data_IF_556577331623
#
_entry.id   IF_556577331623
#
_cell.length_a   1.000
_cell.length_b   1.000
_cell.length_c   1.000
_cell.angle_alpha   90.00
_cell.angle_beta   90.00
_cell.angle_gamma   90.00
#
_symmetry.space_group_name_H-M   'P 1'
#
loop_
_entity.id
_entity.type
_entity.pdbx_description
1 polymer ?
#
# COMPACT_ATOMS: atom_id res chain seq x y z
N UNK A 1 37.96 -4.44 -30.25
CA UNK A 1 36.65 -3.69 -30.48
C UNK A 1 35.36 -4.63 -29.55
N UNK A 2 34.95 -5.31 -29.86
CA UNK A 2 33.51 -5.73 -29.17
C UNK A 2 34.14 -6.54 -27.64
N UNK A 3 34.74 -7.13 -27.83
CA UNK A 3 35.28 -7.31 -26.31
C UNK A 3 35.34 -6.72 -25.41
N UNK A 4 36.34 -5.25 -25.63
CA UNK A 4 35.78 -4.04 -24.94
C UNK A 4 34.40 -3.67 -24.50
N UNK A 5 33.67 -3.58 -25.59
CA UNK A 5 32.61 -3.03 -25.70
C UNK A 5 31.70 -3.74 -24.65
N UNK A 6 31.85 -5.26 -24.67
CA UNK A 6 31.41 -5.75 -23.76
C UNK A 6 31.81 -5.82 -22.16
N UNK A 7 32.42 -5.63 -22.32
CA UNK A 7 33.23 -5.20 -20.52
C UNK A 7 33.03 -3.75 -19.77
N UNK A 8 32.52 -2.78 -20.90
CA UNK A 8 32.26 -1.43 -20.90
C UNK A 8 31.19 -1.88 -20.29
N UNK A 9 30.03 -2.54 -20.78
CA UNK A 9 28.63 -2.76 -20.52
C UNK A 9 28.23 -3.32 -19.61
N UNK A 10 29.37 -4.35 -18.69
CA UNK A 10 29.23 -5.56 -17.92
C UNK A 10 29.69 -4.65 -16.70
N UNK A 11 30.33 -3.33 -16.83
CA UNK A 11 31.04 -2.49 -15.69
C UNK A 11 29.91 -1.49 -15.60
N UNK A 12 28.87 -0.78 -16.55
CA UNK A 12 28.31 -0.45 -16.38
C UNK A 12 26.99 -0.73 -15.15
N UNK A 13 26.18 -1.88 -15.74
CA UNK A 13 25.46 -2.18 -15.05
C UNK A 13 25.99 -3.19 -13.71
N UNK A 14 26.94 -3.59 -13.70
CA UNK A 14 27.90 -4.11 -12.24
C UNK A 14 27.55 -2.53 -10.85
N UNK A 15 28.37 -1.46 -11.72
CA UNK A 15 27.85 -0.17 -10.79
C UNK A 15 26.68 0.78 -10.91
N UNK A 16 25.90 -0.13 -11.20
CA UNK A 16 24.37 1.43 -11.41
C UNK A 16 23.96 1.03 -10.05
N UNK A 17 23.90 1.95 -9.13
CA UNK A 17 23.28 2.01 -8.05
C UNK A 17 22.22 1.48 -8.31
N UNK A 18 21.05 0.24 -8.24
CA UNK A 18 20.12 -0.33 -7.23
C UNK A 18 19.60 -0.02 -6.30
N UNK A 19 20.22 1.02 -5.95
CA UNK A 19 19.95 1.33 -4.28
C UNK A 19 18.90 2.00 -4.35
N UNK A 20 17.61 1.22 -4.87
CA UNK A 20 16.43 2.14 -3.82
C UNK A 20 16.43 2.00 -2.71
N UNK A 21 16.95 3.24 -1.78
CA UNK A 21 16.77 3.39 -0.39
C UNK A 21 15.63 3.75 -0.12
N UNK A 22 14.55 3.26 -0.10
CA UNK A 22 13.78 3.80 0.36
C UNK A 22 13.49 4.30 2.02
N UNK A 23 13.67 5.41 1.81
CA UNK A 23 14.06 6.21 3.37
C UNK A 23 12.44 5.93 3.55
N UNK A 24 12.54 5.08 5.00
CA UNK A 24 11.54 4.40 5.82
C UNK A 24 11.47 5.35 6.94
N UNK A 25 11.27 6.88 6.75
CA UNK A 25 10.61 7.67 7.79
C UNK A 25 9.72 7.83 8.16
N UNK A 26 9.75 6.46 9.24
CA UNK A 26 8.02 6.31 9.81
C UNK A 26 8.17 7.65 10.63
N UNK A 27 7.30 8.48 9.74
CA UNK A 27 6.99 10.00 9.84
C UNK A 27 5.60 9.64 10.68
N UNK A 28 5.36 9.53 12.69
CA UNK A 28 4.76 9.31 13.35
C UNK A 28 3.00 10.14 13.17
N UNK A 29 2.67 9.17 12.33
CA UNK A 29 1.18 9.44 12.03
C UNK A 29 1.27 10.49 10.62
N UNK A 30 1.73 10.59 9.71
CA UNK A 30 2.21 11.35 8.21
C UNK A 30 0.88 12.12 7.91
N UNK A 31 -0.80 11.70 8.62
CA UNK A 31 -1.62 12.11 8.27
C UNK A 31 -2.65 12.43 9.53
N UNK A 32 -3.12 14.24 9.86
CA UNK A 32 -3.42 14.31 10.77
C UNK A 32 -5.29 14.19 10.79
N UNK A 33 -5.40 14.30 12.13
CA UNK A 33 -7.06 13.76 12.43
C UNK A 33 -7.99 14.24 11.50
N UNK A 34 -7.83 15.70 11.54
CA UNK A 34 -8.27 16.72 10.47
C UNK A 34 -8.56 16.60 8.77
N UNK A 35 -7.26 15.95 8.75
CA UNK A 35 -7.30 15.21 7.03
C UNK A 35 -8.18 14.03 6.87
N UNK A 36 -7.87 12.95 8.25
CA UNK A 36 -8.77 11.85 7.86
C UNK A 36 -10.13 12.36 7.75
N UNK A 37 -10.69 13.33 8.79
CA UNK A 37 -12.39 13.42 8.82
C UNK A 37 -12.41 14.34 7.37
N UNK A 38 -11.61 15.08 6.91
CA UNK A 38 -12.31 15.45 5.40
C UNK A 38 -12.39 14.53 4.09
N UNK A 39 -11.18 13.37 4.49
CA UNK A 39 -11.54 12.24 3.81
C UNK A 39 -12.33 11.26 3.75
N UNK A 40 -13.07 11.36 5.18
CA UNK A 40 -13.83 10.38 5.51
C UNK A 40 -15.29 10.88 5.16
N UNK A 41 -15.34 12.12 5.26
CA UNK A 41 -16.65 13.08 5.03
C UNK A 41 -16.97 13.02 3.35
N UNK A 42 -15.64 13.55 2.54
CA UNK A 42 -15.37 13.12 1.27
C UNK A 42 -15.57 11.91 0.09
N UNK A 43 -15.28 10.85 1.07
CA UNK A 43 -15.62 9.45 0.26
C UNK A 43 -16.80 8.56 0.60
N UNK A 44 -17.62 9.35 1.83
CA UNK A 44 -18.54 8.16 2.57
C UNK A 44 -19.34 9.03 3.51
N UNK A 45 -19.47 10.09 3.65
CA UNK A 45 -20.13 11.33 4.48
C UNK A 45 -19.92 10.46 5.87
N UNK A 46 -18.70 9.96 6.21
CA UNK A 46 -18.46 9.27 7.39
C UNK A 46 -19.07 8.03 7.86
N UNK A 47 -19.71 6.98 6.75
CA UNK A 47 -20.72 6.16 6.85
C UNK A 47 -19.93 4.95 7.46
N UNK A 48 -20.04 4.53 8.75
CA UNK A 48 -19.64 3.84 9.47
C UNK A 48 -19.60 2.13 8.92
N UNK A 49 -20.24 2.11 7.82
CA UNK A 49 -19.97 0.79 7.77
C UNK A 49 -19.19 0.05 6.59
N UNK A 50 -19.50 -1.42 7.28
CA UNK A 50 -17.89 -1.97 6.50
C UNK A 50 -18.17 -2.68 5.36
N UNK A 51 -19.54 -2.61 4.65
CA UNK A 51 -20.05 -2.29 3.24
C UNK A 51 -19.06 -2.37 2.63
N UNK A 52 -18.50 -3.25 2.05
CA UNK A 52 -17.99 -3.26 0.57
C UNK A 52 -19.17 -3.05 -1.13
N UNK A 53 -18.50 -2.68 -1.38
CA UNK A 53 -19.29 -2.59 -3.00
C UNK A 53 -19.44 -3.17 -4.19
N UNK A 54 -18.28 -4.45 -3.60
CA UNK A 54 -18.62 -5.78 -4.29
C UNK A 54 -17.99 -6.93 -2.98
N UNK A 55 -18.63 -8.00 -3.66
CA UNK A 55 -18.63 -9.20 -2.63
C UNK A 55 -16.93 -9.83 -3.24
N UNK A 56 -16.14 -9.12 -4.08
CA UNK A 56 -15.20 -10.05 -5.01
C UNK A 56 -14.17 -9.47 -4.92
N UNK A 57 -14.00 -8.19 -5.30
CA UNK A 57 -12.88 -7.18 -5.40
C UNK A 57 -13.55 -5.78 -5.13
N UNK A 58 -13.76 -5.00 -4.44
CA UNK A 58 -15.05 -4.27 -3.50
C UNK A 58 -13.66 -2.96 -3.25
N UNK A 59 -14.50 -2.07 -2.50
CA UNK A 59 -13.89 -0.73 -2.42
C UNK A 59 -14.45 -0.77 -0.83
N UNK A 60 -13.73 -0.88 0.33
CA UNK A 60 -14.19 -1.50 1.47
C UNK A 60 -13.97 -0.47 2.34
N UNK A 61 -15.18 -0.34 3.70
CA UNK A 61 -15.48 0.44 4.94
C UNK A 61 -15.43 2.34 4.65
N UNK A 62 -15.16 2.68 5.52
CA UNK A 62 -15.40 4.00 5.57
C UNK A 62 -14.26 5.26 4.53
N UNK A 63 -13.35 4.56 4.75
CA UNK A 63 -12.46 5.23 3.52
C UNK A 63 -12.38 4.61 2.28
N UNK A 64 -13.29 3.43 1.80
CA UNK A 64 -13.56 3.06 0.57
C UNK A 64 -11.94 2.48 0.32
N UNK A 65 -11.09 1.35 0.81
CA UNK A 65 -10.16 0.81 0.83
C UNK A 65 -10.31 -0.26 -0.34
N UNK A 66 -9.16 -0.32 -0.68
CA UNK A 66 -9.50 -1.50 -2.28
C UNK A 66 -7.82 -2.78 -1.53
N UNK A 67 -8.34 -3.63 -1.67
CA UNK A 67 -7.58 -5.16 -1.29
C UNK A 67 -5.57 -4.44 -1.51
N UNK A 68 -5.62 -3.82 -2.70
CA UNK A 68 -4.12 -3.75 -2.77
C UNK A 68 -3.77 -2.61 -1.91
N UNK A 69 -4.35 -1.46 -1.61
CA UNK A 69 -4.05 -0.25 -0.63
C UNK A 69 -3.75 -1.29 0.50
N UNK A 70 -4.71 -1.84 1.01
CA UNK A 70 -4.42 -2.64 2.36
C UNK A 70 -3.35 -3.57 2.57
N UNK A 71 -2.86 -4.52 1.48
CA UNK A 71 -1.48 -4.80 0.77
C UNK A 71 -0.27 -4.22 1.49
N UNK A 72 -0.47 -3.19 0.65
CA UNK A 72 0.62 -1.97 0.97
C UNK A 72 1.16 -1.75 2.31
N UNK A 73 -0.43 -1.91 2.87
CA UNK A 73 -0.28 -0.85 4.45
C UNK A 73 -0.04 -2.15 5.84
N UNK A 74 0.44 -2.99 4.99
CA UNK A 74 1.23 -4.62 5.83
C UNK A 74 0.07 -5.28 6.36
N UNK A 75 -1.03 -5.38 5.57
CA UNK A 75 -1.84 -6.14 5.71
C UNK A 75 -2.58 -6.22 7.44
N UNK A 76 -2.91 -4.96 7.64
CA UNK A 76 -3.07 -4.81 9.00
C UNK A 76 -4.17 -5.84 9.26
N UNK A 77 -4.03 -6.83 10.74
CA UNK A 77 -5.25 -7.29 11.25
C UNK A 77 -6.18 -7.03 12.20
N UNK A 78 -7.52 -7.08 12.48
CA UNK A 78 -8.36 -6.58 13.76
C UNK A 78 -8.46 -8.29 14.51
N UNK A 79 -8.64 -8.08 15.76
CA UNK A 79 -9.01 -9.11 16.72
C UNK A 79 -7.67 -10.72 16.73
N UNK A 80 -6.62 -9.61 16.17
CA UNK A 80 -5.63 -10.64 16.22
C UNK A 80 -5.33 -11.77 15.31
N UNK A 81 -7.01 -11.84 14.50
CA UNK A 81 -6.37 -12.77 13.16
C UNK A 81 -5.12 -12.47 12.41
N UNK A 82 -5.32 -13.71 11.49
CA UNK A 82 -3.97 -14.26 11.09
C UNK A 82 -4.33 -13.35 9.43
N UNK A 83 -2.93 -12.41 8.91
CA UNK A 83 -3.07 -11.42 7.71
C UNK A 83 -3.81 -11.87 6.33
N UNK A 84 -3.44 -13.69 6.08
CA UNK A 84 -3.58 -13.95 5.13
C UNK A 84 -4.94 -15.13 5.13
N UNK A 85 -5.70 -14.63 6.24
CA UNK A 85 -7.49 -14.79 6.13
C UNK A 85 -7.87 -14.62 4.90
N UNK A 86 -8.64 -15.22 4.58
CA UNK A 86 -9.49 -14.21 2.70
C UNK A 86 -10.12 -13.78 3.71
N UNK A 87 -10.97 -13.32 4.44
CA UNK A 87 -11.89 -12.58 4.86
C UNK A 87 -11.79 -11.41 5.39
N UNK A 88 -10.37 -10.73 5.37
CA UNK A 88 -10.10 -9.67 6.57
C UNK A 88 -10.47 -8.48 5.65
N UNK A 89 -10.68 -8.11 4.28
CA UNK A 89 -10.92 -7.28 3.51
C UNK A 89 -12.45 -7.58 3.08
N UNK A 90 -13.08 -8.71 3.05
CA UNK A 90 -14.66 -8.91 2.08
C UNK A 90 -15.65 -8.36 2.77
N UNK A 91 -15.46 -8.14 4.33
CA UNK A 91 -16.24 -7.51 5.34
C UNK A 91 -16.48 -6.05 5.21
#
# INVERSE_FOLDING_TARGET
MRVFLLYSIYLLLVLSPSLVQGQGHVLDKPVTELCLTCICEAISGCNATAICTSSEKGTCGIFRITWGYWVDAGKLTVNGEHPDSLHQLRQ
#
